data_IF_970532658943
#
_entry.id   IF_970532658943
#
_cell.length_a   1.000
_cell.length_b   1.000
_cell.length_c   1.000
_cell.angle_alpha   90.00
_cell.angle_beta   90.00
_cell.angle_gamma   90.00
#
_symmetry.space_group_name_H-M   'P 1'
#
loop_
_entity.id
_entity.type
_entity.pdbx_description
1 polymer ?
#
# COMPACT_ATOMS: atom_id res chain seq x y z
N UNK A 1 17.00 -2.87 -4.46
CA UNK A 1 16.59 -3.35 -3.26
C UNK A 1 16.60 -1.19 -2.78
N UNK A 2 15.48 -0.78 -2.22
CA UNK A 2 15.28 0.63 -1.85
C UNK A 2 15.03 0.58 -0.44
N UNK A 3 15.80 1.17 0.73
CA UNK A 3 15.50 1.11 1.95
C UNK A 3 15.86 2.51 2.28
N UNK A 4 14.58 2.59 3.51
CA UNK A 4 14.02 3.72 4.49
C UNK A 4 13.80 3.16 5.82
N UNK A 5 15.13 3.63 6.96
CA UNK A 5 14.89 3.22 8.04
C UNK A 5 14.33 3.94 9.26
N UNK A 6 15.12 5.60 9.36
CA UNK A 6 14.41 7.19 10.55
C UNK A 6 14.21 8.21 9.55
N UNK A 7 13.41 8.23 8.90
CA UNK A 7 13.19 9.77 8.79
C UNK A 7 11.67 10.45 8.22
N UNK A 8 12.02 11.65 8.23
CA UNK A 8 10.71 12.19 7.63
C UNK A 8 11.24 12.44 6.38
N UNK A 9 10.57 12.47 5.96
CA UNK A 9 10.30 12.42 4.22
C UNK A 9 9.15 12.98 3.91
N UNK A 10 9.43 14.15 2.76
CA UNK A 10 8.56 14.91 2.12
C UNK A 10 7.68 14.24 0.74
N UNK A 11 8.65 13.13 0.09
CA UNK A 11 8.20 12.18 -0.74
C UNK A 11 9.18 11.13 -1.08
N UNK A 12 8.92 10.10 -1.07
CA UNK A 12 9.05 8.81 -1.85
C UNK A 12 8.11 9.06 -3.32
N UNK A 13 9.40 8.91 -4.62
CA UNK A 13 8.85 8.46 -5.68
C UNK A 13 9.91 7.39 -6.84
N UNK A 14 9.04 6.16 -6.87
CA UNK A 14 9.36 5.07 -7.51
C UNK A 14 8.71 5.34 -9.07
N UNK A 15 9.48 5.58 -10.04
CA UNK A 15 9.09 4.99 -11.27
C UNK A 15 9.53 4.45 -12.43
N UNK A 16 9.27 3.99 -13.09
CA UNK A 16 9.58 2.97 -14.51
C UNK A 16 10.66 2.23 -13.91
N UNK A 17 10.73 1.52 -12.97
CA UNK A 17 11.65 0.75 -12.21
C UNK A 17 11.36 -0.36 -12.03
N UNK A 18 12.46 -1.60 -12.16
CA UNK A 18 12.25 -2.80 -11.49
C UNK A 18 12.87 -3.19 -10.02
N UNK A 19 12.08 -3.65 -9.47
CA UNK A 19 12.62 -3.24 -7.73
C UNK A 19 11.93 -4.98 -7.15
N UNK A 20 13.05 -5.13 -6.66
CA UNK A 20 13.03 -6.69 -6.03
C UNK A 20 12.35 -6.41 -4.52
N UNK A 21 12.90 -5.03 -3.80
CA UNK A 21 12.18 -4.79 -2.61
C UNK A 21 12.38 -3.25 -2.36
N UNK A 22 11.18 -3.13 -2.30
CA UNK A 22 11.41 -1.54 -1.53
C UNK A 22 10.49 -1.54 0.08
N UNK A 23 12.02 -1.02 1.33
CA UNK A 23 11.24 -1.40 2.95
C UNK A 23 11.46 0.11 3.28
N UNK A 24 10.35 0.37 4.07
CA UNK A 24 10.44 1.55 4.97
C UNK A 24 9.49 0.99 6.26
N UNK A 25 10.83 0.89 7.23
CA UNK A 25 10.86 0.79 8.57
C UNK A 25 10.58 1.59 10.13
N UNK A 26 10.69 3.27 9.74
CA UNK A 26 10.12 4.18 10.78
C UNK A 26 10.06 5.27 9.82
N UNK A 27 9.11 5.92 9.66
CA UNK A 27 8.76 7.27 8.40
C UNK A 27 7.85 7.90 9.32
N UNK A 28 7.88 8.88 8.71
CA UNK A 28 7.04 10.04 8.64
C UNK A 28 6.90 10.41 7.22
N UNK A 29 5.75 10.00 6.11
CA UNK A 29 5.91 10.35 4.90
C UNK A 29 4.79 10.77 4.11
N UNK A 30 4.95 12.09 4.02
CA UNK A 30 3.70 13.32 3.39
C UNK A 30 3.29 12.39 2.39
N UNK A 31 4.02 12.02 1.45
CA UNK A 31 3.21 11.67 -0.26
C UNK A 31 4.62 10.24 -0.40
N UNK A 32 3.80 9.10 -0.80
CA UNK A 32 4.87 8.13 -1.08
C UNK A 32 3.67 8.04 -2.84
N UNK A 33 4.71 7.60 -3.97
CA UNK A 33 4.46 7.80 -4.80
C UNK A 33 4.60 6.36 -6.22
N UNK A 34 4.17 5.38 -6.09
CA UNK A 34 5.05 4.40 -7.02
C UNK A 34 4.05 4.33 -8.70
N UNK A 35 4.85 4.50 -9.32
CA UNK A 35 4.01 5.03 -10.52
C UNK A 35 4.82 4.02 -11.96
N UNK A 36 4.26 3.20 -12.81
CA UNK A 36 4.53 1.94 -13.65
C UNK A 36 6.08 1.54 -13.50
N UNK A 37 5.50 0.83 -12.29
CA UNK A 37 6.61 -0.10 -11.56
C UNK A 37 6.30 -1.58 -11.29
N UNK A 38 7.25 -2.45 -11.45
CA UNK A 38 7.42 -3.98 -11.00
C UNK A 38 7.63 -3.71 -9.82
N UNK A 39 7.56 -4.46 -8.68
CA UNK A 39 7.96 -4.53 -7.64
C UNK A 39 7.34 -6.19 -6.56
N UNK A 40 8.58 -7.05 -6.73
CA UNK A 40 8.31 -8.00 -5.64
C UNK A 40 7.95 -7.63 -4.32
N UNK A 41 7.93 -6.78 -3.91
CA UNK A 41 7.84 -6.99 -1.89
C UNK A 41 7.60 -4.94 -1.82
N UNK A 42 6.64 -4.92 -1.32
CA UNK A 42 6.56 -3.76 -0.42
C UNK A 42 6.24 -4.12 0.84
N UNK A 43 7.58 -3.69 1.76
CA UNK A 43 7.17 -4.06 3.21
C UNK A 43 7.20 -2.46 3.69
N UNK A 44 6.07 -1.81 4.53
CA UNK A 44 5.68 -0.34 5.51
C UNK A 44 5.70 -1.24 6.77
N UNK A 45 6.50 -0.59 7.83
CA UNK A 45 6.44 -1.29 9.40
C UNK A 45 6.20 0.86 9.92
N UNK A 46 6.11 0.84 10.90
CA UNK A 46 5.58 1.51 12.14
C UNK A 46 6.22 2.95 10.95
N UNK A 47 4.62 3.56 10.61
CA UNK A 47 4.79 4.78 9.83
C UNK A 47 3.64 5.17 9.59
N UNK A 48 3.57 6.33 9.66
CA UNK A 48 2.40 7.51 9.46
C UNK A 48 3.05 8.17 8.18
N UNK A 49 2.09 8.13 7.03
CA UNK A 49 1.75 8.49 5.77
C UNK A 49 0.53 8.81 5.64
N UNK A 50 0.66 10.07 5.15
CA UNK A 50 -0.03 11.07 4.65
C UNK A 50 -1.22 10.55 3.35
N UNK A 51 -0.31 10.46 2.26
CA UNK A 51 -0.79 9.86 1.04
C UNK A 51 0.01 8.27 0.24
N UNK A 52 -0.84 7.43 0.09
CA UNK A 52 0.23 6.34 -0.91
C UNK A 52 -0.82 6.58 -2.09
N UNK A 53 0.05 6.62 -2.79
CA UNK A 53 -0.49 6.23 -4.69
C UNK A 53 -0.02 5.42 -5.40
N UNK A 54 -0.39 4.25 -6.01
CA UNK A 54 0.02 2.97 -6.50
C UNK A 54 -0.45 2.97 -7.94
N UNK A 55 0.01 3.72 -9.18
CA UNK A 55 -0.51 3.74 -10.65
C UNK A 55 0.20 3.13 -11.33
N UNK A 56 -0.72 2.22 -12.53
CA UNK A 56 -0.01 1.08 -13.39
C UNK A 56 1.08 0.58 -13.02
N UNK A 57 0.69 -0.03 -11.21
CA UNK A 57 1.82 -0.93 -11.22
C UNK A 57 1.46 -2.32 -11.22
N UNK A 58 2.35 -3.12 -11.00
CA UNK A 58 2.73 -4.91 -11.20
C UNK A 58 3.18 -4.74 -9.21
N UNK A 59 2.80 -5.52 -8.38
CA UNK A 59 3.27 -5.42 -7.31
C UNK A 59 2.72 -7.11 -6.75
N UNK A 60 3.85 -7.99 -6.22
CA UNK A 60 2.91 -9.22 -6.41
C UNK A 60 2.74 -9.41 -4.89
N UNK A 61 3.55 -8.62 -3.50
CA UNK A 61 3.24 -8.33 -2.31
C UNK A 61 3.37 -7.41 -1.69
N UNK A 62 2.37 -6.81 -0.91
CA UNK A 62 2.33 -5.89 -0.11
C UNK A 62 2.28 -6.22 1.46
N UNK A 63 2.84 -5.29 2.12
CA UNK A 63 2.90 -6.24 3.12
C UNK A 63 3.00 -4.70 4.52
N UNK A 64 2.03 -4.30 5.24
CA UNK A 64 1.49 -3.11 6.06
C UNK A 64 1.26 -3.78 7.47
N UNK A 65 2.56 -3.42 8.77
CA UNK A 65 2.17 -3.77 10.15
C UNK A 65 2.03 -3.06 10.85
N UNK A 66 1.63 -1.79 11.07
CA UNK A 66 1.72 -0.75 12.07
C UNK A 66 1.70 0.72 11.28
N UNK A 67 0.65 0.96 11.05
CA UNK A 67 0.59 2.44 10.12
C UNK A 67 -0.88 2.89 10.38
N UNK A 68 -0.72 4.10 10.22
CA UNK A 68 -1.86 5.63 10.01
C UNK A 68 -1.43 5.69 8.66
N UNK A 69 -2.78 5.77 7.62
CA UNK A 69 -2.69 6.14 6.37
C UNK A 69 -3.76 6.95 6.48
N UNK A 70 -3.47 8.28 6.09
CA UNK A 70 -4.89 8.88 5.45
C UNK A 70 -5.53 9.03 4.36
N UNK A 71 -4.58 8.63 3.20
CA UNK A 71 -5.01 7.98 2.16
C UNK A 71 -4.32 7.28 1.01
N UNK A 72 -5.25 5.95 0.93
CA UNK A 72 -4.70 4.91 -0.02
C UNK A 72 -5.24 5.26 -1.48
N UNK A 73 -4.45 5.63 -2.60
CA UNK A 73 -4.86 5.42 -4.05
C UNK A 73 -4.52 4.30 -4.32
N UNK A 74 -5.18 3.14 -5.20
CA UNK A 74 -4.75 2.68 -6.44
C UNK A 74 -5.55 2.67 -7.65
N UNK A 75 -4.71 2.86 -8.83
CA UNK A 75 -5.64 2.93 -9.85
C UNK A 75 -4.62 2.02 -10.99
N UNK A 76 -5.46 1.28 -11.71
CA UNK A 76 -4.95 0.46 -12.83
C UNK A 76 -3.57 -0.72 -12.39
N UNK A 77 -3.72 -1.05 -11.74
CA UNK A 77 -2.44 -1.88 -11.21
C UNK A 77 -3.39 -3.12 -10.22
N UNK A 78 -2.12 -4.22 -10.29
CA UNK A 78 -1.91 -5.40 -10.44
C UNK A 78 -1.28 -5.94 -9.53
N UNK A 79 -2.18 -6.16 -8.17
CA UNK A 79 -1.48 -6.67 -6.62
C UNK A 79 -1.53 -7.68 -6.46
N UNK A 80 -1.26 -9.21 -6.19
CA UNK A 80 -1.35 -10.25 -5.91
C UNK A 80 -1.84 -10.59 -4.31
N UNK A 81 -1.15 -10.15 -3.54
CA UNK A 81 -1.42 -10.59 -2.26
C UNK A 81 -1.45 -8.58 -1.60
N UNK A 82 -1.91 -8.24 -0.78
CA UNK A 82 -2.21 -7.15 0.69
C UNK A 82 -2.16 -8.12 2.03
N UNK A 83 -1.60 -7.39 2.58
CA UNK A 83 -1.50 -8.30 3.86
C UNK A 83 -1.50 -6.71 4.62
N UNK A 84 -2.13 -6.60 5.86
CA UNK A 84 -2.62 -5.42 6.63
C UNK A 84 -2.66 -5.72 8.01
N UNK A 85 -2.45 -5.30 9.08
CA UNK A 85 -2.20 -5.35 10.25
C UNK A 85 -1.80 -4.41 11.13
N UNK A 86 -2.63 -3.96 12.10
CA UNK A 86 -2.71 -2.95 13.05
C UNK A 86 -2.77 -1.67 12.61
N UNK A 87 -3.87 -1.28 11.07
CA UNK A 87 -3.57 -0.29 11.01
C UNK A 87 -4.73 0.58 11.12
N UNK A 88 -4.66 2.25 10.94
CA UNK A 88 -6.09 3.10 10.75
C UNK A 88 -5.19 3.92 9.66
N UNK A 89 -6.66 3.28 8.82
CA UNK A 89 -6.71 4.14 7.33
C UNK A 89 -8.03 5.26 7.39
N UNK A 90 -7.86 6.00 6.70
CA UNK A 90 -9.41 6.92 6.91
C UNK A 90 -9.67 6.79 5.60
N UNK A 91 -8.98 6.65 4.06
CA UNK A 91 -9.64 6.70 3.28
C UNK A 91 -9.23 5.55 2.13
N UNK A 92 -9.68 4.70 1.44
CA UNK A 92 -9.43 3.70 0.55
C UNK A 92 -10.32 3.92 -0.79
N UNK A 93 -9.36 4.08 -1.74
CA UNK A 93 -9.47 4.54 -3.11
C UNK A 93 -9.25 3.24 -4.53
N UNK A 94 -9.97 2.63 -5.15
CA UNK A 94 -9.43 1.54 -5.83
C UNK A 94 -10.42 2.19 -6.87
N UNK A 95 -9.18 1.90 -7.72
CA UNK A 95 -9.99 2.33 -9.39
C UNK A 95 -9.26 1.16 -10.22
N UNK A 96 -9.91 0.32 -11.07
CA UNK A 96 -9.18 -0.21 -12.84
C UNK A 96 -8.45 -1.25 -12.13
N UNK A 97 -8.31 -1.84 -10.79
CA UNK A 97 -7.22 -2.73 -10.28
C UNK A 97 -8.01 -4.17 -10.46
N UNK A 98 -7.06 -5.22 -10.32
CA UNK A 98 -6.88 -6.42 -9.89
C UNK A 98 -6.03 -6.51 -8.69
N UNK A 99 -6.86 -7.34 -7.31
CA UNK A 99 -6.43 -7.43 -6.50
C UNK A 99 -6.47 -9.31 -5.88
N UNK A 100 -5.71 -9.96 -5.69
CA UNK A 100 -5.73 -11.10 -5.73
C UNK A 100 -5.79 -11.52 -4.21
N UNK A 101 -5.53 -11.42 -3.05
CA UNK A 101 -5.79 -11.80 -1.66
C UNK A 101 -5.80 -10.49 -0.97
N UNK A 102 -6.64 -9.89 -0.64
CA UNK A 102 -6.30 -8.94 0.63
C UNK A 102 -6.59 -10.21 2.08
N UNK A 103 -5.59 -9.60 2.81
CA UNK A 103 -5.84 -9.98 4.39
C UNK A 103 -6.27 -9.02 5.31
N UNK A 104 -6.72 -8.58 6.15
CA UNK A 104 -6.92 -7.31 7.15
C UNK A 104 -7.16 -8.37 8.82
N UNK A 105 -6.08 -7.87 8.89
CA UNK A 105 -6.27 -8.58 10.73
C UNK A 105 -7.29 -7.55 11.73
N UNK A 106 -6.22 -6.55 12.43
CA UNK A 106 -6.86 -5.72 13.23
C UNK A 106 -6.86 -4.09 12.84
N UNK A 107 -7.96 -3.85 12.05
CA UNK A 107 -7.75 -2.69 10.73
C UNK A 107 -9.02 -1.69 11.59
N UNK A 108 -8.81 -0.62 11.38
CA UNK A 108 -10.00 0.39 11.56
C UNK A 108 -9.97 1.29 9.43
N UNK A 109 -10.77 1.14 9.45
CA UNK A 109 -10.92 1.62 7.76
C UNK A 109 -12.27 2.58 7.83
N UNK A 110 -12.44 3.83 7.94
CA UNK A 110 -13.26 4.40 7.82
C UNK A 110 -14.12 5.22 6.42
N UNK A 111 -13.53 4.87 5.30
CA UNK A 111 -13.95 4.83 4.48
C UNK A 111 -13.13 4.14 3.52
N UNK A 112 -14.32 3.38 2.26
CA UNK A 112 -13.65 2.20 1.28
C UNK A 112 -14.67 3.10 -0.02
N UNK A 113 -14.30 3.06 -1.32
CA UNK A 113 -14.60 3.56 -2.70
C UNK A 113 -13.87 2.06 -3.61
N UNK A 114 -14.18 1.68 -4.00
CA UNK A 114 -14.22 1.04 -5.29
C UNK A 114 -14.97 0.42 -6.45
N UNK A 115 -14.31 0.94 -7.52
CA UNK A 115 -14.72 1.37 -8.71
C UNK A 115 -14.02 0.56 -9.96
N UNK A 116 -14.75 -0.59 -10.67
CA UNK A 116 -14.26 -1.06 -12.08
C UNK A 116 -13.29 -2.12 -11.73
N UNK A 117 -13.40 -2.79 -10.15
CA UNK A 117 -11.98 -3.33 -9.96
C UNK A 117 -12.48 -4.40 -9.48
N UNK A 118 -11.31 -6.27 -9.61
CA UNK A 118 -11.38 -6.99 -9.28
C UNK A 118 -11.33 -7.39 -8.10
N UNK A 119 -11.43 -7.85 -7.13
CA UNK A 119 -10.92 -8.86 -5.94
C UNK A 119 -11.33 -10.10 -6.03
N UNK A 120 -9.90 -11.07 -5.68
CA UNK A 120 -10.65 -12.38 -5.50
C UNK A 120 -11.27 -12.89 -4.42
N UNK A 121 -10.37 -12.41 -3.64
CA UNK A 121 -10.50 -12.63 -2.03
C UNK A 121 -10.15 -11.74 -0.68
N UNK A 122 -11.01 -11.24 0.45
CA UNK A 122 -11.05 -10.48 1.49
C UNK A 122 -11.34 -11.10 2.68
N UNK A 123 -10.30 -11.24 3.07
CA UNK A 123 -10.57 -11.66 4.88
C UNK A 123 -9.90 -10.63 5.79
N UNK A 124 -11.36 -10.53 6.53
CA UNK A 124 -11.17 -9.00 7.79
C UNK A 124 -11.17 -10.12 9.32
N UNK A 125 -10.30 -10.14 9.56
CA UNK A 125 -10.58 -10.78 10.99
C UNK A 125 -10.41 -9.55 11.81
N UNK A 126 -11.23 -9.13 12.74
CA UNK A 126 -11.79 -8.02 13.67
C UNK A 126 -11.37 -9.31 14.90
N UNK A 127 -10.62 -8.11 15.75
CA UNK A 127 -11.18 -8.60 17.20
C UNK A 127 -11.44 -7.51 18.04
#
# INVERSE_FOLDING_TARGET
>A
MVQVTNSQIDMVLVTNSQIDMVQVTTSKIDMDLVTNSQTDMVLVTNSQIDIVLVTNSQIDMVLVTTSQIDMDLVTNSQIDMVLVTNSQIDMVLVTTSQIGMVLVTTSQIDMVIVTNSQIDMVLVMNS
#
